data_IF_363719335308
#
_entry.id   IF_363719335308
#
_cell.length_a   1.000
_cell.length_b   1.000
_cell.length_c   1.000
_cell.angle_alpha   90.00
_cell.angle_beta   90.00
_cell.angle_gamma   90.00
#
_symmetry.space_group_name_H-M   'P 1'
#
loop_
_entity.id
_entity.type
_entity.pdbx_description
1 polymer ?
#
# COMPACT_ATOMS: atom_id res chain seq x y z
N UNK A 1 -37.76 -12.25 1.96
CA UNK A 1 -37.77 -11.68 3.09
C UNK A 1 -36.54 -12.10 3.90
N UNK A 2 -35.24 -11.56 3.24
CA UNK A 2 -34.38 -11.59 3.73
C UNK A 2 -33.75 -11.49 5.57
N UNK A 3 -33.49 -12.51 5.77
CA UNK A 3 -33.65 -12.46 7.89
C UNK A 3 -32.15 -11.52 7.87
N UNK A 4 -32.63 -10.82 8.69
CA UNK A 4 -31.60 -9.47 9.03
C UNK A 4 -30.51 -10.04 10.30
N UNK A 5 -29.63 -9.66 9.57
CA UNK A 5 -28.14 -10.35 9.96
C UNK A 5 -27.41 -10.05 11.46
N UNK A 6 -27.32 -10.86 11.95
CA UNK A 6 -27.10 -11.09 13.36
C UNK A 6 -25.88 -9.75 13.96
N UNK A 7 -26.37 -10.04 15.13
CA UNK A 7 -25.05 -8.27 15.45
C UNK A 7 -23.64 -9.02 15.35
N UNK A 8 -23.21 -10.29 15.65
CA UNK A 8 -21.73 -10.55 15.35
C UNK A 8 -21.89 -11.04 13.94
N UNK A 9 -22.29 -10.96 12.87
CA UNK A 9 -22.10 -11.04 11.91
C UNK A 9 -22.35 -9.51 11.62
N UNK A 10 -22.68 -8.55 11.77
CA UNK A 10 -22.58 -7.08 11.23
C UNK A 10 -21.06 -6.81 11.81
N UNK A 11 -20.52 -6.83 13.37
CA UNK A 11 -19.68 -6.67 13.73
C UNK A 11 -18.06 -7.80 13.03
N UNK A 12 -18.39 -8.83 12.81
CA UNK A 12 -17.38 -9.19 11.83
C UNK A 12 -16.68 -8.88 10.68
N UNK A 13 -18.29 -8.43 9.88
CA UNK A 13 -18.04 -7.57 8.72
C UNK A 13 -17.24 -6.11 8.15
N UNK A 14 -17.48 -5.34 9.95
CA UNK A 14 -16.94 -4.49 9.99
C UNK A 14 -15.54 -4.51 10.34
N UNK A 15 -15.26 -5.45 10.85
CA UNK A 15 -13.79 -5.48 11.32
C UNK A 15 -13.33 -6.12 9.83
N UNK A 16 -13.56 -7.06 9.34
CA UNK A 16 -13.00 -7.36 7.83
C UNK A 16 -12.96 -6.26 6.95
N UNK A 17 -13.65 -5.14 6.76
CA UNK A 17 -13.12 -3.66 6.21
C UNK A 17 -12.35 -3.27 6.79
N UNK A 18 -12.26 -3.27 8.13
CA UNK A 18 -10.78 -2.33 8.58
C UNK A 18 -9.86 -2.87 8.31
N UNK A 19 -9.67 -4.54 8.80
CA UNK A 19 -8.35 -5.04 8.34
C UNK A 19 -8.19 -5.26 6.92
N UNK A 20 -8.71 -4.97 5.80
CA UNK A 20 -8.55 -4.48 4.25
C UNK A 20 -7.83 -3.15 4.33
N UNK A 21 -8.60 -2.02 5.16
CA UNK A 21 -8.33 -0.75 4.95
C UNK A 21 -6.45 -0.59 5.49
N UNK A 22 -6.33 -1.18 6.97
CA UNK A 22 -5.09 -1.53 7.10
C UNK A 22 -4.11 -2.19 6.57
N UNK A 23 -4.26 -3.52 5.79
CA UNK A 23 -3.32 -3.76 5.31
C UNK A 23 -2.65 -2.77 4.06
N UNK A 24 -4.09 -2.39 3.32
CA UNK A 24 -3.38 -1.23 2.52
C UNK A 24 -2.94 0.03 2.57
N UNK A 25 -2.63 0.64 4.13
CA UNK A 25 -2.04 1.83 4.05
C UNK A 25 -0.32 1.22 4.14
N UNK A 26 -0.10 -0.25 4.82
CA UNK A 26 0.76 -1.02 5.64
C UNK A 26 1.65 -0.76 4.18
N UNK A 27 0.90 -1.46 2.49
CA UNK A 27 1.27 -1.18 1.70
C UNK A 27 2.12 0.05 1.37
N UNK A 28 1.00 0.91 1.71
CA UNK A 28 1.75 2.47 1.03
C UNK A 28 3.16 3.05 1.97
N UNK A 29 2.93 2.13 3.36
CA UNK A 29 3.87 2.79 4.34
C UNK A 29 4.98 1.86 3.76
N UNK A 30 4.77 0.91 3.46
CA UNK A 30 6.01 0.19 2.34
C UNK A 30 6.75 0.78 1.83
N UNK A 31 5.90 1.52 1.04
CA UNK A 31 6.81 2.09 -0.64
C UNK A 31 6.95 3.44 -0.37
N UNK A 32 6.34 4.01 0.88
CA UNK A 32 7.19 5.25 1.65
C UNK A 32 8.04 5.21 2.01
N UNK A 33 8.96 3.96 2.60
CA UNK A 33 9.76 3.42 3.37
C UNK A 33 10.69 3.77 1.87
N UNK A 34 10.85 2.95 0.80
CA UNK A 34 11.62 2.24 0.26
C UNK A 34 11.61 3.98 -0.49
N UNK A 35 10.67 4.90 -1.00
CA UNK A 35 10.95 6.34 -1.30
C UNK A 35 12.11 6.85 -0.76
N UNK A 36 12.21 7.00 0.39
CA UNK A 36 12.29 7.69 1.24
C UNK A 36 14.22 7.53 1.61
N UNK A 37 14.48 6.08 1.51
CA UNK A 37 15.85 5.20 1.44
C UNK A 37 16.39 5.99 -0.30
N UNK A 38 15.49 6.16 -1.49
CA UNK A 38 15.65 6.23 -2.63
C UNK A 38 16.58 7.27 -2.86
N UNK A 39 15.72 8.61 -1.99
CA UNK A 39 15.73 9.83 -2.27
C UNK A 39 17.09 10.11 -1.67
N UNK A 40 17.51 9.31 -0.48
CA UNK A 40 18.98 9.30 0.23
C UNK A 40 19.69 9.19 -0.59
N UNK A 41 19.59 7.34 -0.90
CA UNK A 41 20.55 7.17 -2.16
C UNK A 41 20.59 8.00 -3.31
N UNK A 42 19.59 8.91 -3.73
CA UNK A 42 20.31 9.62 -5.03
C UNK A 42 21.09 11.26 -4.12
N UNK A 43 20.67 11.52 -3.50
CA UNK A 43 21.31 12.58 -3.09
C UNK A 43 23.15 12.54 -2.44
N UNK A 44 22.80 11.05 -1.78
CA UNK A 44 24.50 10.49 -1.84
C UNK A 44 25.16 10.28 -2.95
N UNK A 45 24.58 10.09 -3.89
CA UNK A 45 25.28 9.30 -5.43
C UNK A 45 25.76 10.25 -6.16
N UNK A 46 24.53 11.62 -6.61
CA UNK A 46 24.93 12.32 -7.18
C UNK A 46 24.47 11.64 -8.57
N UNK A 47 25.37 12.18 -9.76
CA UNK A 47 25.45 11.70 -10.97
C UNK A 47 25.41 10.30 -11.50
N UNK A 48 26.14 9.61 -10.07
CA UNK A 48 26.39 7.94 -10.20
C UNK A 48 24.64 7.30 -9.82
N UNK A 49 23.51 8.05 -9.48
CA UNK A 49 22.80 7.20 -8.54
C UNK A 49 21.89 6.13 -10.00
N UNK A 50 21.84 6.66 -10.82
CA UNK A 50 21.63 5.59 -12.21
C UNK A 50 21.56 4.26 -11.80
N UNK A 51 23.32 3.71 -11.56
CA UNK A 51 23.69 2.77 -11.48
C UNK A 51 23.77 2.47 -10.04
N UNK A 52 23.89 2.96 -9.00
CA UNK A 52 24.13 2.21 -7.90
C UNK A 52 22.44 2.88 -7.03
N UNK A 53 21.44 3.20 -7.52
CA UNK A 53 20.31 3.45 -6.61
C UNK A 53 19.16 2.53 -7.90
N UNK A 54 19.44 1.93 -8.49
CA UNK A 54 18.76 1.13 -9.48
C UNK A 54 17.92 0.12 -8.89
N UNK A 55 17.95 -0.48 -7.69
CA UNK A 55 17.83 -1.42 -7.15
C UNK A 55 16.31 -1.06 -6.07
N UNK A 56 16.69 -0.11 -5.61
CA UNK A 56 16.28 0.77 -4.83
C UNK A 56 14.83 1.51 -5.54
N UNK A 57 15.04 1.49 -7.20
CA UNK A 57 14.39 2.63 -7.93
C UNK A 57 13.00 1.20 -8.63
N UNK A 58 13.75 0.33 -8.86
CA UNK A 58 13.12 -0.70 -9.16
C UNK A 58 11.90 -1.51 -8.01
N UNK A 59 12.43 -1.74 -7.12
CA UNK A 59 11.45 -2.02 -6.07
C UNK A 59 10.56 -0.86 -5.83
N UNK A 60 10.92 0.83 -5.74
CA UNK A 60 10.11 1.11 -5.32
C UNK A 60 8.76 1.10 -6.29
N UNK A 61 9.16 1.04 -7.84
CA UNK A 61 8.26 0.84 -8.80
C UNK A 61 6.96 -0.70 -8.92
N UNK A 62 7.92 -1.40 -8.39
CA UNK A 62 7.04 -3.03 -7.77
C UNK A 62 6.17 -2.33 -6.71
N UNK A 63 6.47 -1.76 -5.89
CA UNK A 63 5.50 -1.67 -4.40
C UNK A 63 4.64 -0.84 -5.19
N UNK A 64 4.59 0.03 -6.14
CA UNK A 64 3.74 1.13 -6.42
C UNK A 64 2.61 0.78 -7.40
N UNK A 65 2.99 -0.92 -7.67
CA UNK A 65 1.52 -1.07 -8.63
C UNK A 65 0.50 -1.79 -7.67
N UNK A 66 0.73 -1.76 -6.26
CA UNK A 66 -0.29 -2.68 -5.04
C UNK A 66 -0.41 -1.51 -4.30
N UNK A 67 0.26 -0.61 -4.02
CA UNK A 67 0.48 0.76 -3.02
C UNK A 67 -0.32 1.54 -2.95
N UNK A 68 -1.67 1.45 -3.69
CA UNK A 68 -2.66 2.21 -3.71
C UNK A 68 -4.32 2.10 -2.70
N UNK A 69 -4.46 2.89 -1.93
CA UNK A 69 -5.09 2.42 -1.23
C UNK A 69 -6.62 2.62 -1.82
N UNK A 70 -6.69 1.01 -1.90
CA UNK A 70 -8.58 1.37 -2.42
C UNK A 70 -9.68 0.71 -2.13
N UNK A 71 -9.53 1.33 -0.55
CA UNK A 71 -10.54 1.16 0.23
C UNK A 71 -11.58 -0.70 0.44
N UNK A 72 -12.51 -0.43 1.28
CA UNK A 72 -13.43 -1.61 1.55
C UNK A 72 -14.11 -2.11 0.09
N UNK A 73 -14.61 -1.06 -0.29
CA UNK A 73 -15.36 -1.36 -1.73
C UNK A 73 -14.33 -0.85 -2.96
N UNK A 74 -14.82 -1.27 -3.85
CA UNK A 74 -14.61 -1.33 -5.76
C UNK A 74 -16.08 -0.80 -5.90
N UNK A 75 -15.51 -0.16 -6.82
CA UNK A 75 -16.79 0.35 -7.52
C UNK A 75 -16.03 0.21 -9.13
N UNK A 76 -16.43 -0.16 -9.90
CA UNK A 76 -15.88 -0.56 -11.24
C UNK A 76 -16.66 0.65 -11.80
N UNK A 77 -16.16 1.60 -12.33
CA UNK A 77 -16.85 2.49 -13.47
C UNK A 77 -16.73 2.52 -14.88
#
# INVERSE_FOLDING_TARGET
MSALPSTDSMQATLDARDAKVRENWVRTMQARIVREELQKCQKAEGINHYQVCHGLAEKYLELLKDAKVQGYRVIDV
#
